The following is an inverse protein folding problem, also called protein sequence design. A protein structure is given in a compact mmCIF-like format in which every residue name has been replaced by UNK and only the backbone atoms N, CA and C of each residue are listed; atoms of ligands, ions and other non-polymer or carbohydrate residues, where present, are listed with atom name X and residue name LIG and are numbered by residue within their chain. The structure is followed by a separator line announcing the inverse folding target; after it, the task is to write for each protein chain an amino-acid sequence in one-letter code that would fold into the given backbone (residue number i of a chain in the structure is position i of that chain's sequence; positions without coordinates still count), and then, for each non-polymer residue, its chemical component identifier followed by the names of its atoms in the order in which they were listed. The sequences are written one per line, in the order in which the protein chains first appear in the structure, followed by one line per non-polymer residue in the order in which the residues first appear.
data_IF_525842851010
#
_entry.id   IF_525842851010
#
_cell.length_a   1.000
_cell.length_b   1.000
_cell.length_c   1.000
_cell.angle_alpha   90.00
_cell.angle_beta   90.00
_cell.angle_gamma   90.00
#
_symmetry.space_group_name_H-M   'P 1'
#
loop_
_entity.id
_entity.type
_entity.pdbx_description
1 polymer ?
#
# COMPACT_ATOMS: atom_id res chain seq x y z
N UNK A 1 38.27 -23.98 -2.25
CA UNK A 1 37.99 -22.31 -1.56
C UNK A 1 36.29 -22.79 -2.28
N UNK A 2 35.80 -22.52 -0.40
CA UNK A 2 34.40 -22.52 -1.17
C UNK A 2 33.78 -20.71 -1.22
N UNK A 3 33.59 -21.04 -2.84
CA UNK A 3 32.78 -19.95 -3.27
C UNK A 3 31.39 -19.38 -2.63
N UNK A 4 31.37 -18.66 -1.71
CA UNK A 4 29.98 -17.21 -1.08
C UNK A 4 29.46 -17.23 -2.18
N UNK A 5 28.46 -18.18 -2.38
CA UNK A 5 27.11 -18.01 -3.60
C UNK A 5 26.16 -16.72 -2.93
N UNK A 6 27.22 -15.31 -3.34
CA UNK A 6 26.11 -13.96 -2.76
C UNK A 6 25.36 -14.19 -3.87
N UNK A 7 24.49 -14.49 -3.19
CA UNK A 7 22.66 -14.00 -3.13
C UNK A 7 22.41 -12.56 -4.22
N UNK A 8 22.25 -12.79 -5.60
CA UNK A 8 22.32 -10.90 -5.60
C UNK A 8 21.45 -10.40 -4.96
N UNK A 9 21.32 -9.19 -4.42
CA UNK A 9 20.36 -8.53 -3.65
C UNK A 9 19.43 -8.19 -4.59
N UNK A 10 17.85 -8.01 -3.59
CA UNK A 10 16.82 -8.35 -4.48
C UNK A 10 16.58 -7.15 -5.39
N UNK A 11 16.94 -5.91 -5.45
CA UNK A 11 16.51 -5.02 -6.01
C UNK A 11 17.43 -5.12 -7.09
N UNK A 12 18.48 -6.31 -7.42
CA UNK A 12 18.76 -6.22 -8.48
C UNK A 12 18.68 -7.47 -9.61
N UNK A 13 17.62 -7.59 -9.35
CA UNK A 13 16.61 -8.81 -9.84
C UNK A 13 15.61 -7.97 -10.75
N UNK A 14 15.35 -8.40 -12.43
CA UNK A 14 14.63 -7.35 -12.99
C UNK A 14 12.74 -7.48 -12.48
N UNK A 15 12.38 -8.92 -11.89
CA UNK A 15 11.49 -8.79 -11.33
C UNK A 15 10.56 -7.93 -10.11
N UNK A 16 11.76 -7.40 -9.13
CA UNK A 16 11.77 -6.52 -8.52
C UNK A 16 11.57 -4.77 -9.43
N UNK A 17 11.79 -4.42 -10.42
CA UNK A 17 11.24 -3.71 -11.17
C UNK A 17 10.27 -3.94 -11.71
N UNK A 18 9.94 -4.81 -12.52
CA UNK A 18 8.49 -5.46 -12.89
C UNK A 18 7.38 -4.99 -11.83
N UNK A 19 7.57 -5.33 -10.34
CA UNK A 19 6.77 -5.48 -9.34
C UNK A 19 6.44 -4.17 -9.26
N UNK A 20 7.55 -3.32 -9.08
CA UNK A 20 7.60 -2.00 -8.76
C UNK A 20 6.47 -1.10 -9.56
N UNK A 21 6.72 -1.35 -10.84
CA UNK A 21 6.14 -0.83 -12.45
C UNK A 21 4.65 -1.50 -12.04
N UNK A 22 4.52 -3.12 -12.03
CA UNK A 22 2.92 -3.31 -12.18
C UNK A 22 2.36 -2.53 -10.72
N UNK A 23 2.81 -2.63 -9.59
CA UNK A 23 2.04 -1.51 -8.40
C UNK A 23 1.84 -0.31 -8.84
N UNK A 24 2.49 0.41 -8.95
CA UNK A 24 3.00 1.68 -9.71
C UNK A 24 1.72 2.08 -10.92
N UNK A 25 1.96 1.09 -12.19
CA UNK A 25 0.84 1.41 -13.26
C UNK A 25 -0.04 1.11 -13.22
N UNK A 26 -1.14 2.13 -12.58
CA UNK A 26 -2.17 2.21 -13.19
C UNK A 26 -3.00 3.70 -12.33
N UNK A 27 -2.29 4.96 -12.41
CA UNK A 27 -2.37 6.02 -12.37
C UNK A 27 -2.57 6.89 -13.59
N UNK A 28 -2.55 6.88 -14.46
CA UNK A 28 -2.46 8.28 -15.90
C UNK A 28 -4.02 8.05 -16.73
N UNK A 29 -4.64 8.86 -16.09
CA UNK A 29 -6.26 8.89 -17.10
C UNK A 29 -6.78 8.25 -16.96
N UNK A 30 -7.79 8.30 -16.22
CA UNK A 30 -9.43 8.24 -15.78
C UNK A 30 -9.53 8.87 -15.25
N UNK A 31 -11.09 10.02 -15.43
CA UNK A 31 -11.62 10.76 -14.51
C UNK A 31 -12.14 10.35 -13.01
N UNK A 32 -11.67 10.61 -11.92
CA UNK A 32 -12.53 10.84 -10.75
C UNK A 32 -13.87 11.11 -10.81
N UNK A 33 -14.89 10.69 -11.28
CA UNK A 33 -15.95 11.41 -10.73
C UNK A 33 -17.06 10.09 -9.54
N UNK A 34 -17.36 10.05 -8.48
CA UNK A 34 -17.82 9.50 -7.68
C UNK A 34 -18.26 10.29 -6.53
N UNK A 35 -19.68 10.57 -5.87
CA UNK A 35 -19.98 11.17 -4.47
C UNK A 35 -20.13 10.31 -3.25
N UNK A 36 -19.51 10.06 -2.34
CA UNK A 36 -19.69 9.42 -1.55
C UNK A 36 -20.11 8.25 -0.64
N UNK A 37 -19.52 7.56 0.16
CA UNK A 37 -19.22 7.52 1.36
C UNK A 37 -18.02 7.00 1.95
N UNK A 38 -17.76 8.83 2.82
CA UNK A 38 -16.06 8.52 3.07
C UNK A 38 -15.52 7.79 4.30
N UNK A 39 -14.70 7.15 4.05
CA UNK A 39 -13.71 6.52 5.30
C UNK A 39 -13.33 7.27 6.18
N UNK A 40 -13.25 6.57 7.48
CA UNK A 40 -12.53 6.95 8.25
C UNK A 40 -11.96 5.35 8.93
N UNK A 41 -10.78 5.20 8.40
CA UNK A 41 -9.56 4.46 8.73
C UNK A 41 -8.24 4.41 8.77
N UNK A 42 -7.70 4.46 10.02
CA UNK A 42 -6.14 4.60 9.70
C UNK A 42 -5.13 3.69 9.12
N UNK A 43 -4.13 4.13 8.00
CA UNK A 43 -3.43 3.39 7.14
C UNK A 43 -2.62 2.52 8.07
N UNK A 44 -2.54 1.14 8.29
CA UNK A 44 -1.85 0.48 9.04
C UNK A 44 -2.00 0.69 10.39
N UNK A 45 -3.25 0.64 11.28
CA UNK A 45 -3.53 0.28 12.43
C UNK A 45 -2.73 -0.70 13.20
N UNK A 46 -2.25 -1.96 12.42
CA UNK A 46 -2.13 -2.84 13.03
C UNK A 46 -0.37 -2.90 13.72
N UNK A 47 0.46 -1.39 13.53
CA UNK A 47 1.76 -1.39 14.25
C UNK A 47 2.27 -1.03 15.07
N UNK A 48 1.26 -0.60 16.05
CA UNK A 48 1.78 -0.16 17.38
C UNK A 48 1.03 -0.05 18.35
N UNK A 49 -0.11 -1.11 18.75
CA UNK A 49 -0.75 -2.16 19.96
C UNK A 49 -1.31 -3.01 19.63
N UNK A 50 -0.46 -4.11 19.80
CA UNK A 50 -1.30 -5.42 19.98
C UNK A 50 -0.08 -6.56 20.41
N UNK A 51 1.38 -6.00 21.03
CA UNK A 51 0.91 -7.28 22.41
C UNK A 51 0.54 -7.80 23.57
N UNK A 52 -0.38 -7.79 23.39
CA UNK A 52 -1.66 -8.00 24.53
C UNK A 52 -2.74 -9.50 24.17
N UNK A 53 -3.07 -10.16 23.65
CA UNK A 53 -3.82 -11.10 24.17
C UNK A 53 -5.19 -11.12 23.66
N UNK A 54 -5.53 -12.00 23.29
CA UNK A 54 -6.84 -12.09 22.40
C UNK A 54 -7.78 -12.73 23.61
N UNK A 55 -8.58 -11.85 24.00
CA UNK A 55 -9.44 -12.00 25.31
C UNK A 55 -10.00 -11.23 26.22
N UNK A 56 -11.37 -11.29 25.66
CA UNK A 56 -12.95 -10.49 26.06
C UNK A 56 -12.75 -9.05 25.20
N UNK A 57 -13.48 -8.89 24.28
CA UNK A 57 -15.04 -8.96 24.20
C UNK A 57 -15.92 -8.87 23.46
N UNK A 58 -17.35 -9.21 23.49
CA UNK A 58 -18.16 -9.54 21.99
C UNK A 58 -18.42 -8.82 20.94
N UNK A 59 -18.03 -8.95 19.67
CA UNK A 59 -19.03 -8.89 18.74
C UNK A 59 -18.23 -9.45 17.69
N UNK A 60 -18.30 -10.73 16.63
CA UNK A 60 -17.06 -11.22 15.77
C UNK A 60 -17.84 -10.53 14.31
N UNK A 61 -17.28 -8.69 14.42
CA UNK A 61 -17.38 -8.02 13.46
C UNK A 61 -16.43 -8.84 11.96
N UNK A 62 -16.92 -9.38 11.38
CA UNK A 62 -15.92 -9.46 9.93
C UNK A 62 -15.08 -8.45 9.61
N UNK A 63 -13.95 -8.70 9.63
CA UNK A 63 -12.93 -7.64 9.20
C UNK A 63 -13.07 -6.83 7.98
N UNK A 64 -13.15 -6.07 8.74
CA UNK A 64 -12.88 -4.94 6.91
C UNK A 64 -12.40 -5.13 5.79
N UNK A 65 -12.43 -4.98 4.72
CA UNK A 65 -11.60 -5.40 3.61
C UNK A 65 -9.93 -4.60 3.47
N UNK A 66 -10.03 -3.44 4.10
CA UNK A 66 -8.29 -2.73 4.67
C UNK A 66 -8.21 -3.31 5.88
N UNK A 67 -8.80 -3.97 6.96
CA UNK A 67 -8.12 -4.30 8.12
C UNK A 67 -7.87 -5.93 7.32
N UNK A 68 -8.27 -6.91 6.72
CA UNK A 68 -8.09 -7.82 6.00
C UNK A 68 -6.29 -8.06 5.30
N UNK A 69 -6.70 -6.64 4.32
CA UNK A 69 -5.21 -5.91 3.56
C UNK A 69 -3.78 -5.46 4.53
N UNK A 70 -4.23 -4.84 5.67
CA UNK A 70 -3.49 -4.61 5.90
C UNK A 70 -2.69 -5.54 7.05
N UNK A 71 -3.45 -6.65 7.56
CA UNK A 71 -2.78 -7.43 8.07
C UNK A 71 -1.70 -8.91 7.71
N UNK A 72 -2.15 -8.85 5.98
CA UNK A 72 -1.24 -9.14 4.82
C UNK A 72 0.21 -9.28 5.36
N UNK A 73 1.18 -9.96 6.20
CA UNK A 73 2.49 -9.76 6.34
C UNK A 73 3.12 -9.82 4.75
N UNK A 74 4.58 -9.28 4.40
CA UNK A 74 5.56 -9.45 3.40
C UNK A 74 6.60 -10.06 3.62
N UNK A 75 7.94 -10.33 2.84
CA UNK A 75 8.93 -10.70 2.66
C UNK A 75 8.74 -11.98 3.51
N UNK A 76 10.19 -11.78 4.59
CA UNK A 76 10.60 -13.20 5.12
C UNK A 76 9.27 -13.60 5.78
N UNK A 77 8.80 -13.04 6.36
CA UNK A 77 7.31 -13.58 7.83
C UNK A 77 6.11 -13.56 6.47
N UNK A 78 5.98 -13.19 5.14
CA UNK A 78 5.35 -13.21 4.00
C UNK A 78 4.19 -14.22 4.47
N UNK A 79 2.62 -13.84 4.21
CA UNK A 79 1.78 -15.01 3.77
C UNK A 79 1.91 -15.86 2.94
N UNK A 80 1.28 -17.66 3.04
CA UNK A 80 1.55 -18.32 2.16
C UNK A 80 -0.17 -17.56 0.89
N UNK A 81 0.29 -17.89 -0.40
CA UNK A 81 -0.92 -17.64 -1.28
C UNK A 81 -1.77 -17.97 -0.58
N UNK A 82 -2.17 -19.42 -0.40
CA UNK A 82 -3.34 -20.21 0.80
C UNK A 82 -3.87 -18.90 1.34
N UNK A 83 -3.07 -18.63 2.65
CA UNK A 83 -3.34 -17.76 3.52
C UNK A 83 -3.70 -16.48 3.03
N UNK A 84 -3.36 -15.64 2.06
CA UNK A 84 -3.79 -14.72 1.78
C UNK A 84 -5.00 -15.18 0.97
N UNK A 85 -5.79 -16.11 -0.10
CA UNK A 85 -7.15 -16.52 -0.62
C UNK A 85 -7.92 -16.89 0.40
N UNK A 86 -7.43 -17.17 1.65
CA UNK A 86 -8.38 -17.58 2.78
C UNK A 86 -9.25 -16.26 4.04
N UNK A 87 -7.91 -15.41 3.57
CA UNK A 87 -8.02 -13.87 4.44
C UNK A 87 -9.03 -13.24 3.28
N UNK A 88 -8.77 -13.08 1.93
CA UNK A 88 -9.60 -11.88 0.91
C UNK A 88 -10.56 -12.49 0.26
N UNK A 89 -10.71 -13.92 0.28
CA UNK A 89 -11.22 -14.92 -1.04
C UNK A 89 -10.57 -15.40 -2.25
N UNK A 90 -11.22 -15.17 -3.31
CA UNK A 90 -10.35 -15.97 -4.69
C UNK A 90 -10.27 -14.42 -5.61
N UNK A 91 -8.90 -14.06 -5.51
CA UNK A 91 -8.56 -12.98 -6.60
C UNK A 91 -9.69 -13.29 -8.29
N UNK A 92 -9.81 -12.08 -8.57
CA UNK A 92 -9.79 -11.77 -9.37
C UNK A 92 -9.29 -11.87 -11.05
N UNK A 93 -8.15 -11.92 -10.67
CA UNK A 93 -6.89 -12.22 -11.26
C UNK A 93 -6.07 -12.77 -10.66
N UNK A 94 -5.06 -13.98 -11.91
CA UNK A 94 -4.13 -14.21 -11.50
C UNK A 94 -3.28 -14.05 -12.20
N UNK A 95 -1.43 -13.97 -13.00
CA UNK A 95 -0.83 -13.29 -13.87
C UNK A 95 0.39 -14.24 -13.01
N UNK A 96 0.64 -14.87 -13.78
CA UNK A 96 2.56 -15.52 -13.35
C UNK A 96 3.17 -14.08 -14.30
N UNK A 97 4.45 -13.93 -13.61
CA UNK A 97 4.50 -12.33 -13.64
C UNK A 97 6.82 -13.48 -14.97
N UNK A 98 6.90 -13.93 -14.61
CA UNK A 98 8.51 -14.39 -15.29
C UNK A 98 8.05 -15.91 -15.18
N UNK A 99 8.08 -16.53 -16.73
CA UNK A 99 8.03 -17.68 -17.16
C UNK A 99 8.89 -19.17 -16.16
N UNK A 100 8.31 -19.89 -15.78
CA UNK A 100 9.13 -21.06 -15.24
C UNK A 100 9.60 -20.52 -13.73
N UNK A 101 9.41 -19.25 -13.14
CA UNK A 101 9.27 -18.92 -11.40
C UNK A 101 8.06 -19.12 -11.05
N UNK A 102 8.30 -19.53 -9.71
CA UNK A 102 6.85 -19.77 -8.86
C UNK A 102 7.08 -18.28 -8.35
N UNK A 103 6.24 -17.41 -9.39
CA UNK A 103 6.37 -15.64 -9.10
C UNK A 103 5.16 -15.33 -9.99
N UNK A 104 3.55 -15.02 -8.77
CA UNK A 104 2.57 -14.91 -9.73
C UNK A 104 2.13 -13.17 -8.82
N UNK A 105 1.29 -12.37 -9.87
CA UNK A 105 0.70 -11.45 -9.08
C UNK A 105 -0.47 -11.63 -9.01
N UNK A 106 -1.62 -11.40 -7.54
CA UNK A 106 -2.80 -11.82 -7.91
C UNK A 106 -3.83 -10.52 -7.44
N UNK A 107 -4.60 -10.51 -8.19
CA UNK A 107 -5.07 -9.32 -8.13
C UNK A 107 -6.64 -9.57 -7.04
N UNK A 108 -7.26 -8.74 -6.47
CA UNK A 108 -8.47 -8.66 -5.98
C UNK A 108 -9.05 -7.55 -6.30
N UNK A 109 -10.24 -7.29 -7.58
CA UNK A 109 -10.89 -6.15 -7.48
C UNK A 109 -12.20 -6.18 -6.87
N UNK A 110 -12.15 -5.32 -5.81
CA UNK A 110 -13.87 -5.05 -5.21
C UNK A 110 -14.65 -3.99 -6.16
N UNK A 111 -15.73 -4.24 -6.29
CA UNK A 111 -16.85 -3.66 -6.88
C UNK A 111 -17.84 -3.86 -5.78
N UNK A 112 -17.95 -4.31 -4.54
CA UNK A 112 -19.21 -4.69 -3.78
C UNK A 112 -18.85 -3.67 -2.84
N UNK A 113 -20.03 -2.72 -2.26
CA UNK A 113 -19.76 -1.64 -1.53
C UNK A 113 -19.39 -0.37 -1.85
N UNK A 114 -19.43 0.13 -3.08
CA UNK A 114 -19.42 1.64 -4.08
C UNK A 114 -18.24 1.99 -3.75
N UNK A 115 -17.26 1.29 -3.53
CA UNK A 115 -15.94 1.22 -3.50
C UNK A 115 -15.34 0.93 -4.78
N UNK A 116 -14.59 1.58 -5.91
CA UNK A 116 -13.56 0.76 -6.64
C UNK A 116 -12.20 0.78 -6.07
N UNK A 117 -12.07 -0.23 -5.02
CA UNK A 117 -10.54 -0.85 -4.40
C UNK A 117 -10.40 -1.70 -5.38
N UNK A 118 -8.46 -1.53 -5.54
CA UNK A 118 -8.13 -2.89 -6.25
C UNK A 118 -7.16 -3.09 -5.12
N UNK A 119 -6.50 -4.48 -4.37
CA UNK A 119 -5.84 -4.90 -3.88
C UNK A 119 -4.81 -5.75 -4.61
N UNK A 120 -3.47 -5.74 -5.14
CA UNK A 120 -2.35 -6.58 -5.63
C UNK A 120 -1.53 -7.37 -4.69
N UNK A 121 -1.58 -8.22 -4.74
CA UNK A 121 -0.52 -9.17 -3.90
C UNK A 121 0.61 -9.80 -4.81
N UNK A 122 2.02 -9.51 -4.87
CA UNK A 122 2.94 -10.39 -5.43
C UNK A 122 3.45 -11.30 -4.49
N UNK A 123 3.47 -12.48 -4.90
CA UNK A 123 3.48 -13.91 -4.52
C UNK A 123 4.97 -13.89 -5.01
N UNK A 124 6.17 -15.13 -4.33
CA UNK A 124 7.38 -15.02 -4.50
C UNK A 124 7.64 -17.18 -3.91
N UNK A 125 7.21 -18.69 -4.07
CA UNK A 125 7.84 -19.67 -3.36
C UNK A 125 6.91 -19.67 -2.53
N UNK A 126 5.70 -19.53 -3.00
CA UNK A 126 4.62 -19.82 -2.24
C UNK A 126 4.44 -18.84 -0.85
N UNK A 127 4.95 -17.48 -0.58
CA UNK A 127 5.33 -16.54 0.01
C UNK A 127 4.99 -14.38 -0.39
N UNK A 128 3.85 -14.34 0.16
CA UNK A 128 3.94 -12.74 -0.25
C UNK A 128 4.97 -12.20 -0.11
N UNK A 129 5.60 -10.69 -1.03
CA UNK A 129 6.68 -10.33 -1.02
C UNK A 129 6.41 -8.92 -1.15
N UNK A 130 5.27 -8.49 -1.86
CA UNK A 130 4.50 -7.25 -2.14
C UNK A 130 3.83 -7.56 -2.08
N UNK A 131 2.90 -6.06 -1.70
CA UNK A 131 1.44 -6.01 -1.62
C UNK A 131 0.93 -4.18 -1.30
N UNK A 132 0.14 -3.93 -2.63
CA UNK A 132 -0.65 -2.67 -2.29
C UNK A 132 -2.49 -2.79 -2.80
N UNK A 133 -2.70 -1.55 -2.47
CA UNK A 133 -4.28 -1.24 -1.82
C UNK A 133 -4.00 0.38 -2.94
N UNK A 134 -5.06 0.15 -3.65
CA UNK A 134 -5.31 1.84 -4.39
C UNK A 134 -7.02 2.04 -4.64
N UNK A 135 -7.22 3.30 -5.07
CA UNK A 135 -8.64 3.35 -5.14
C UNK A 135 -9.24 4.15 -3.66
N UNK A 136 -8.78 4.06 -2.35
CA UNK A 136 -9.27 4.43 -1.00
C UNK A 136 -10.12 5.88 -1.53
N UNK A 137 -11.39 6.04 -0.91
CA UNK A 137 -11.92 7.06 -0.87
C UNK A 137 -11.66 7.49 0.51
N UNK A 138 -10.74 8.61 0.75
CA UNK A 138 -10.44 9.47 1.64
C UNK A 138 -11.35 10.31 2.07
N UNK A 139 -11.81 10.55 3.27
CA UNK A 139 -12.72 11.38 4.00
C UNK A 139 -11.58 12.35 4.38
N UNK A 140 -10.61 13.43 4.41
CA UNK A 140 -10.25 14.27 4.59
C UNK A 140 -10.78 15.68 4.89
N UNK A 141 -10.73 16.21 6.58
CA UNK A 141 -11.47 17.45 6.80
C UNK A 141 -10.53 18.82 6.05
N UNK A 142 -9.45 18.53 5.51
CA UNK A 142 -8.83 19.54 4.76
C UNK A 142 -8.07 19.19 3.76
N UNK A 143 -8.14 20.75 3.15
CA UNK A 143 -6.99 20.53 1.87
C UNK A 143 -5.76 19.99 2.42
N UNK A 144 -4.42 18.84 1.88
CA UNK A 144 -3.34 19.16 1.97
C UNK A 144 -2.63 20.15 1.40
N UNK A 145 -1.94 21.25 2.01
CA UNK A 145 -0.72 22.04 1.16
C UNK A 145 0.67 21.48 1.23
N UNK A 146 1.18 22.94 0.50
CA UNK A 146 2.75 22.47 0.42
C UNK A 146 3.41 23.03 2.07
N UNK A 147 2.54 23.53 2.89
CA UNK A 147 3.16 23.69 4.32
C UNK A 147 2.65 22.67 5.02
N UNK A 148 1.70 21.46 4.98
CA UNK A 148 1.64 20.39 5.50
C UNK A 148 3.09 19.12 5.06
N UNK A 149 3.36 19.36 3.50
CA UNK A 149 4.62 18.43 3.27
C UNK A 149 5.43 18.77 3.79
N UNK A 150 5.92 20.18 4.04
CA UNK A 150 7.34 20.66 4.64
C UNK A 150 7.32 20.66 6.19
N UNK A 151 6.49 20.02 6.53
CA UNK A 151 5.92 19.71 8.39
C UNK A 151 7.37 17.77 8.10
N UNK A 152 6.92 17.38 7.30
CA UNK A 152 7.69 16.27 7.39
C UNK A 152 9.07 16.16 6.75
N UNK A 153 10.35 15.62 7.16
CA UNK A 153 11.70 14.97 6.76
C UNK A 153 11.93 14.04 6.89
N UNK A 154 13.10 13.59 5.99
CA UNK A 154 13.43 12.13 5.73
C UNK A 154 13.99 11.91 7.45
N UNK A 155 13.72 10.89 7.92
CA UNK A 155 14.38 9.85 9.43
C UNK A 155 12.56 10.41 10.50
N UNK A 156 11.42 11.12 10.29
CA UNK A 156 10.56 11.30 10.52
C UNK A 156 9.22 9.68 10.97
N UNK A 157 8.38 9.47 11.65
CA UNK A 157 8.10 7.95 12.02
C UNK A 157 6.86 7.99 11.09
N UNK A 158 6.59 6.94 10.56
CA UNK A 158 4.77 6.63 9.82
C UNK A 158 4.17 7.19 10.76
N UNK A 159 3.91 6.85 11.91
CA UNK A 159 2.89 7.47 12.44
C UNK A 159 2.63 9.38 12.21
N UNK A 160 4.05 9.76 12.20
CA UNK A 160 3.96 11.41 11.71
C UNK A 160 3.75 11.47 10.91
N UNK A 161 3.93 10.99 9.78
CA UNK A 161 3.25 11.46 8.40
C UNK A 161 1.69 11.25 8.13
N UNK A 162 1.38 9.94 8.92
CA UNK A 162 -0.19 9.98 9.36
C UNK A 162 -0.96 11.14 9.93
N UNK A 163 0.15 11.10 11.03
CA UNK A 163 -0.67 12.47 11.71
C UNK A 163 -0.89 14.17 11.13
N UNK A 164 0.69 14.34 10.39
CA UNK A 164 0.24 15.44 9.42
C UNK A 164 -0.99 15.43 8.07
N UNK A 165 -0.59 14.37 7.61
CA UNK A 165 -1.04 13.80 5.90
C UNK A 165 -2.49 13.43 6.10
N UNK A 166 -2.66 12.42 7.30
CA UNK A 166 -3.71 11.35 7.53
C UNK A 166 -3.86 10.25 6.45
N UNK A 167 -4.36 9.70 6.51
CA UNK A 167 -4.82 8.72 5.44
C UNK A 167 -4.34 8.59 4.19
N UNK A 168 -3.22 7.62 3.40
CA UNK A 168 -3.18 7.99 2.01
C UNK A 168 -3.97 7.08 0.79
N UNK A 169 -4.52 7.65 -0.36
CA UNK A 169 -5.16 7.23 -1.14
C UNK A 169 -4.98 5.99 -1.87
N UNK A 170 -3.17 5.52 -1.72
CA UNK A 170 -3.08 4.05 -1.97
C UNK A 170 -1.83 3.95 -1.34
N UNK A 171 -1.70 2.50 -0.91
CA UNK A 171 -0.27 2.42 -0.58
C UNK A 171 -0.10 0.88 -0.77
N UNK A 172 1.29 0.63 -0.72
CA UNK A 172 2.22 -0.60 -1.32
C UNK A 172 3.07 -1.02 0.13
N UNK A 173 3.53 -1.94 0.43
CA UNK A 173 4.73 -2.88 1.16
C UNK A 173 5.18 -3.81 0.31
N UNK A 174 6.51 -3.14 -0.88
CA UNK A 174 7.40 -3.97 -1.00
C UNK A 174 8.64 -4.30 -0.36
N UNK A 175 8.73 -5.43 0.20
CA UNK A 175 10.21 -6.25 1.10
C UNK A 175 10.01 -5.17 2.10
N UNK A 176 9.03 -4.34 2.70
CA UNK A 176 9.21 -3.49 3.79
C UNK A 176 9.91 -2.17 3.94
N UNK A 177 9.39 -1.49 2.31
CA UNK A 177 9.60 -0.46 2.12
C UNK A 177 8.10 -0.18 1.50
N UNK A 178 7.71 0.85 2.54
CA UNK A 178 6.31 0.77 2.29
C UNK A 178 6.05 2.55 1.26
N UNK A 179 5.19 2.41 0.44
CA UNK A 179 5.31 3.51 -0.51
C UNK A 179 3.97 4.33 0.36
N UNK A 180 3.37 5.50 0.33
CA UNK A 180 1.88 5.90 0.56
C UNK A 180 2.18 7.31 -0.64
N UNK A 181 0.91 7.47 -1.45
CA UNK A 181 0.59 8.00 -2.35
C UNK A 181 -0.71 9.13 -1.55
N UNK A 182 -0.53 10.31 -1.84
CA UNK A 182 -1.61 11.24 -1.52
C UNK A 182 -2.07 11.48 -3.54
N UNK A 183 -3.39 11.83 -3.53
CA UNK A 183 -3.30 12.09 -4.98
C UNK A 183 -5.27 13.39 -4.62
N UNK A 184 -6.02 12.57 -3.79
CA UNK A 184 -6.75 13.70 -3.39
C UNK A 184 -6.68 14.79 -2.70
N UNK A 185 -7.32 15.59 -2.47
CA UNK A 185 -7.65 16.86 -1.29
C UNK A 185 -6.48 17.54 -1.55
N UNK A 186 -5.98 17.55 -2.38
CA UNK A 186 -4.43 18.78 -2.51
C UNK A 186 -4.68 20.17 -2.90
N UNK A 187 -4.27 20.72 -1.91
CA UNK A 187 -4.15 22.06 -2.75
C UNK A 187 -2.99 22.22 -3.57
N UNK A 188 -3.80 22.66 -5.50
CA UNK A 188 -3.09 22.42 -6.25
C UNK A 188 -2.61 24.20 -6.41
N UNK A 189 -1.30 23.90 -7.46
CA UNK A 189 -0.90 25.50 -7.86
C UNK A 189 -1.07 25.31 -8.97
N UNK A 190 -1.81 24.53 -9.77
CA UNK A 190 -2.17 24.71 -11.11
C UNK A 190 -3.57 23.52 -11.24
N UNK A 191 -4.87 24.14 -11.70
CA UNK A 191 -5.89 22.94 -11.56
C UNK A 191 -6.17 22.10 -12.59
N UNK A 192 -5.23 22.61 -13.63
CA UNK A 192 -5.27 21.45 -15.09
C UNK A 192 -4.02 20.60 -14.82
N UNK A 193 -3.39 20.55 -13.79
CA UNK A 193 -2.06 19.61 -13.26
C UNK A 193 -2.68 18.60 -12.08
N UNK A 194 -2.27 17.80 -12.49
CA UNK A 194 -2.56 16.89 -11.20
C UNK A 194 -1.35 16.66 -10.14
N UNK A 195 -2.20 17.18 -8.93
CA UNK A 195 -0.99 17.48 -7.75
C UNK A 195 -0.60 15.77 -7.02
N UNK A 196 0.32 15.50 -6.69
CA UNK A 196 0.55 14.48 -5.97
C UNK A 196 1.83 14.26 -4.35
N UNK A 197 1.62 14.15 -3.56
CA UNK A 197 2.37 13.86 -2.65
C UNK A 197 2.49 12.24 -2.48
N UNK A 198 4.20 11.61 -2.98
CA UNK A 198 4.65 10.71 -2.46
C UNK A 198 5.83 10.52 -1.06
N UNK A 199 5.15 9.73 -0.51
CA UNK A 199 5.88 9.34 0.88
C UNK A 199 6.70 7.85 0.97
N UNK A 200 7.65 7.45 0.94
CA UNK A 200 8.70 6.16 1.08
C UNK A 200 9.20 6.00 2.09
N UNK A 201 8.35 4.41 2.74
CA UNK A 201 8.90 4.49 4.41
C UNK A 201 9.77 2.83 4.95
N UNK A 202 10.71 3.33 5.26
CA UNK A 202 11.48 1.79 5.64
C UNK A 202 11.98 1.72 7.30
N UNK A 203 11.86 0.90 7.96
CA UNK A 203 12.03 0.54 9.03
C UNK A 203 11.71 1.79 9.95
N UNK A 204 10.61 2.04 9.89
CA UNK A 204 9.62 2.87 10.09
C UNK A 204 9.82 3.94 10.39
N UNK A 205 10.84 4.64 9.18
CA UNK A 205 10.94 6.06 9.19
C UNK A 205 10.80 6.55 7.57
N UNK A 206 10.59 7.78 7.31
CA UNK A 206 10.68 8.19 5.85
C UNK A 206 12.21 8.02 5.63
N UNK A 207 12.23 7.67 4.47
CA UNK A 207 13.40 7.35 3.34
C UNK A 207 13.68 8.55 2.06
N UNK A 208 12.48 8.46 1.86
CA UNK A 208 12.29 9.59 0.39
C UNK A 208 10.95 10.51 0.54
N UNK A 209 10.50 11.59 0.10
CA UNK A 209 9.28 12.01 0.31
C UNK A 209 9.85 13.27 -1.46
N UNK A 210 8.35 13.18 -1.76
CA UNK A 210 8.71 14.22 -2.93
C UNK A 210 6.60 14.49 -3.52
N UNK A 211 6.77 15.85 -3.99
CA UNK A 211 5.39 16.21 -4.66
C UNK A 211 5.85 16.90 -5.61
N UNK A 212 4.78 17.04 -6.43
CA UNK A 212 4.59 17.71 -7.83
C UNK A 212 2.81 18.56 -7.66
N UNK A 213 3.38 19.65 -8.34
CA UNK A 213 2.23 20.40 -8.13
C UNK A 213 1.39 20.94 -7.34
N UNK A 214 1.79 20.68 -6.07
CA UNK A 214 1.33 20.74 -4.33
C UNK A 214 1.54 22.62 -4.30
N UNK A 215 0.52 23.29 -3.74
CA UNK A 215 0.52 25.05 -3.33
C UNK A 215 0.64 25.08 -2.09
#
# INVERSE_FOLDING_TARGET
MIEKNEKKPFYKRNWFWITIFSIFIIVSATTYFANFSGYQGKADQASTKQSKSLTNESTKKNPSLIQKYNSIKTGKRGFSKKAIMDLLGQPSSMQQIEAGADLYSLTWDSTSDNNNVTIQVTVQNNKAIAKSIQGLDIDRKKLLTLDDFKQLQIGDKYNQVLDVLGDPDEYSDVDGIKTLVYESDLAQADPELDAVIKIDISNNKIISENQQNLK
#
